data_IF_665143101440
#
_entry.id   IF_665143101440
#
_cell.length_a   1.000
_cell.length_b   1.000
_cell.length_c   1.000
_cell.angle_alpha   90.00
_cell.angle_beta   90.00
_cell.angle_gamma   90.00
#
_symmetry.space_group_name_H-M   'P 1'
#
loop_
_entity.id
_entity.type
_entity.pdbx_description
1 polymer ?
#
# COMPACT_ATOMS: atom_id res chain seq x y z
N UNK A 1 -7.64 4.08 1.46
CA UNK A 1 -6.71 4.50 2.31
C UNK A 1 -5.97 5.02 1.22
N UNK A 2 -4.96 4.72 0.59
CA UNK A 2 -3.86 4.51 -0.69
C UNK A 2 -4.51 6.13 -1.67
N UNK A 3 -5.60 6.28 -1.45
CA UNK A 3 -6.07 7.31 -2.49
C UNK A 3 -6.08 8.90 -2.03
N UNK A 4 -6.53 8.87 -0.46
CA UNK A 4 -6.04 9.96 0.51
C UNK A 4 -7.97 10.41 0.43
N UNK A 5 -9.23 9.87 -0.18
CA UNK A 5 -10.42 10.15 0.40
C UNK A 5 -10.80 9.43 1.18
N UNK A 6 -11.69 10.56 2.52
CA UNK A 6 -12.47 10.36 3.34
C UNK A 6 -12.84 9.14 3.56
N UNK A 7 -12.41 8.80 4.72
CA UNK A 7 -13.35 7.25 5.00
C UNK A 7 -14.14 7.28 6.23
N UNK A 8 -15.26 7.41 6.10
CA UNK A 8 -16.42 8.00 7.27
C UNK A 8 -17.11 7.05 7.91
N UNK A 9 -17.56 7.44 9.24
CA UNK A 9 -18.27 6.73 9.82
C UNK A 9 -19.94 6.29 9.62
N UNK A 10 -20.56 5.87 10.42
CA UNK A 10 -21.84 5.85 10.49
C UNK A 10 -22.64 7.24 10.76
N UNK A 11 -21.90 8.17 11.57
CA UNK A 11 -22.28 9.38 11.81
C UNK A 11 -22.27 10.44 10.73
N UNK A 12 -21.49 10.40 9.76
CA UNK A 12 -21.61 11.53 9.21
C UNK A 12 -22.80 11.04 8.16
N UNK A 13 -23.38 9.92 8.08
CA UNK A 13 -25.20 9.50 7.43
C UNK A 13 -25.81 10.20 8.31
N UNK A 14 -25.40 10.25 9.46
CA UNK A 14 -26.74 10.78 10.29
C UNK A 14 -26.93 12.13 10.30
N UNK A 15 -25.73 12.84 10.16
CA UNK A 15 -25.42 14.19 9.79
C UNK A 15 -26.03 14.84 9.10
N UNK A 16 -25.67 14.61 7.96
CA UNK A 16 -26.07 14.59 6.68
C UNK A 16 -27.90 14.59 6.46
N UNK A 17 -28.17 13.31 6.67
CA UNK A 17 -29.49 13.36 6.89
C UNK A 17 -30.54 14.40 8.09
N UNK A 18 -29.65 14.28 9.60
CA UNK A 18 -30.16 15.77 10.23
C UNK A 18 -30.26 16.64 9.56
N UNK A 19 -28.86 17.24 8.87
CA UNK A 19 -29.36 18.93 8.44
C UNK A 19 -29.62 18.52 7.30
N UNK A 20 -29.86 17.51 6.25
CA UNK A 20 -30.26 17.59 5.06
C UNK A 20 -29.65 18.33 3.88
N UNK A 21 -28.00 18.44 4.29
CA UNK A 21 -27.29 18.88 3.45
C UNK A 21 -25.90 18.14 3.70
N UNK A 22 -25.19 18.51 2.66
CA UNK A 22 -23.30 17.64 2.78
C UNK A 22 -22.89 18.19 4.29
N UNK A 23 -22.50 17.86 4.73
CA UNK A 23 -21.18 18.40 5.89
C UNK A 23 -20.02 17.74 5.34
N UNK A 24 -18.83 18.59 6.14
CA UNK A 24 -17.15 18.32 6.09
C UNK A 24 -17.37 16.30 6.48
N UNK A 25 -16.87 15.60 5.36
CA UNK A 25 -16.61 14.31 5.33
C UNK A 25 -15.14 14.03 6.52
N UNK A 26 -13.95 14.77 6.16
CA UNK A 26 -13.49 15.24 7.59
C UNK A 26 -13.36 15.43 8.90
N UNK A 27 -14.70 15.52 9.09
CA UNK A 27 -14.46 15.55 10.58
C UNK A 27 -15.46 14.51 11.35
N UNK A 28 -16.13 13.75 10.13
CA UNK A 28 -16.58 12.30 10.64
C UNK A 28 -15.69 10.63 10.34
N UNK A 29 -14.19 11.12 10.05
CA UNK A 29 -13.64 10.14 9.67
C UNK A 29 -13.57 8.88 10.56
N UNK A 30 -13.49 7.37 10.23
CA UNK A 30 -14.22 6.49 10.61
C UNK A 30 -12.74 6.65 11.72
N UNK A 31 -12.96 5.55 13.18
CA UNK A 31 -12.11 5.71 14.36
C UNK A 31 -12.01 4.40 14.54
N UNK A 32 -11.33 3.52 14.48
CA UNK A 32 -10.80 2.02 14.67
C UNK A 32 -9.92 2.43 15.47
N UNK A 33 -10.17 2.08 17.33
CA UNK A 33 -8.78 2.59 18.20
C UNK A 33 -8.03 0.97 17.98
N UNK A 34 -8.67 -0.33 17.64
CA UNK A 34 -8.38 -1.55 17.95
C UNK A 34 -7.52 -1.86 16.81
N UNK A 35 -7.80 -1.62 15.72
CA UNK A 35 -6.88 -1.42 14.08
C UNK A 35 -5.59 -0.56 13.94
N UNK A 36 -5.82 0.57 14.65
CA UNK A 36 -4.93 1.50 14.64
C UNK A 36 -4.02 1.67 15.60
N UNK A 37 -4.15 1.27 16.94
CA UNK A 37 -3.30 0.44 18.02
C UNK A 37 -2.54 -0.15 17.46
N UNK A 38 -3.48 -1.46 16.91
CA UNK A 38 -2.96 -2.63 16.21
C UNK A 38 -1.81 -2.81 15.34
N UNK A 39 -2.10 -1.68 14.24
CA UNK A 39 -0.68 -1.81 13.21
C UNK A 39 -0.78 -0.28 13.54
N UNK A 40 -0.42 0.20 14.72
CA UNK A 40 0.45 1.32 14.87
C UNK A 40 0.69 2.78 13.70
N UNK A 41 -1.06 3.03 13.47
CA UNK A 41 -1.03 4.34 12.32
C UNK A 41 -2.29 4.79 12.80
N UNK A 42 -2.47 5.99 12.75
CA UNK A 42 -3.93 6.84 12.41
C UNK A 42 -4.34 6.79 11.32
N UNK A 43 -5.71 6.46 10.97
CA UNK A 43 -6.30 6.62 9.27
C UNK A 43 -6.55 8.02 9.23
N UNK A 44 -6.58 8.99 9.86
CA UNK A 44 -7.39 10.47 9.45
C UNK A 44 -5.61 10.88 9.04
N UNK A 45 -4.99 10.47 9.89
CA UNK A 45 -3.23 11.23 9.02
C UNK A 45 -2.80 10.68 7.78
N UNK A 46 -3.33 9.24 8.01
CA UNK A 46 -2.67 8.48 6.55
C UNK A 46 -3.40 8.29 5.52
N UNK A 47 -4.73 9.33 5.33
CA UNK A 47 -5.50 10.09 4.43
C UNK A 47 -5.15 11.27 3.96
N UNK A 48 -5.67 12.17 4.93
CA UNK A 48 -4.48 13.31 4.72
C UNK A 48 -3.15 13.35 4.40
N UNK A 49 -1.98 12.58 4.19
CA UNK A 49 -1.05 12.05 3.74
C UNK A 49 -1.21 11.77 2.51
N UNK A 50 -2.25 10.79 2.02
CA UNK A 50 -2.52 10.46 0.63
C UNK A 50 -3.59 11.21 0.11
N UNK A 51 -3.74 12.34 0.22
CA UNK A 51 -4.34 13.07 -0.78
C UNK A 51 -3.15 14.14 -1.16
N UNK A 52 -2.69 14.53 -0.16
CA UNK A 52 -0.87 15.44 -0.50
C UNK A 52 -0.07 14.82 -1.59
N UNK A 53 0.45 13.56 -1.23
CA UNK A 53 0.82 12.59 -2.13
C UNK A 53 0.77 11.21 -2.71
N UNK A 54 1.32 10.94 -3.43
CA UNK A 54 1.16 8.94 -3.45
C UNK A 54 2.20 8.38 -2.99
N UNK A 55 2.34 7.47 -1.92
CA UNK A 55 3.44 6.90 -1.48
C UNK A 55 4.11 6.26 -2.06
N UNK A 56 3.65 5.44 -3.60
CA UNK A 56 4.17 4.91 -4.30
C UNK A 56 4.59 5.57 -5.62
N UNK A 57 4.31 6.97 -5.91
CA UNK A 57 4.58 7.83 -7.29
C UNK A 57 6.16 7.27 -7.32
N UNK A 58 6.16 6.88 -8.86
CA UNK A 58 7.36 6.78 -9.17
C UNK A 58 7.49 5.11 -9.29
N UNK A 59 7.33 4.67 -8.13
CA UNK A 59 7.80 3.41 -7.35
C UNK A 59 7.26 1.81 -8.44
N UNK A 60 8.09 1.41 -8.73
CA UNK A 60 7.73 0.37 -9.47
C UNK A 60 7.54 -1.45 -8.69
N UNK A 61 6.38 -1.89 -8.89
CA UNK A 61 6.83 -3.48 -8.06
C UNK A 61 6.54 -4.96 -9.17
N UNK A 62 7.11 -5.75 -8.21
CA UNK A 62 6.57 -6.88 -8.83
C UNK A 62 6.22 -7.54 -7.52
N UNK A 63 5.01 -8.57 -8.04
CA UNK A 63 4.44 -9.54 -6.99
C UNK A 63 4.57 -11.22 -7.22
N UNK A 64 5.23 -12.10 -6.47
CA UNK A 64 5.24 -13.20 -6.82
C UNK A 64 3.67 -14.22 -6.78
N UNK A 65 3.79 -15.14 -7.19
CA UNK A 65 1.98 -15.72 -7.41
C UNK A 65 1.69 -16.14 -5.78
N UNK A 66 2.40 -16.83 -4.85
CA UNK A 66 2.20 -17.45 -3.53
C UNK A 66 1.39 -16.13 -2.51
N UNK A 67 1.35 -14.76 -2.85
CA UNK A 67 1.12 -13.90 -2.00
C UNK A 67 0.10 -14.01 -1.06
N UNK A 68 -0.75 -13.66 -0.68
CA UNK A 68 -1.67 -13.28 0.75
C UNK A 68 -1.69 -11.98 0.82
N UNK A 69 -2.73 -10.90 0.59
CA UNK A 69 -3.93 -11.03 -0.50
C UNK A 69 -3.19 -11.52 -2.03
N UNK A 70 -3.74 -12.21 -2.73
CA UNK A 70 -3.44 -13.29 -4.37
C UNK A 70 -2.86 -11.51 -5.27
N UNK A 71 -1.84 -11.90 -6.23
CA UNK A 71 -1.09 -10.93 -6.91
C UNK A 71 -2.45 -9.76 -7.27
N UNK A 72 -3.14 -10.14 -8.08
CA UNK A 72 -4.54 -9.04 -8.63
C UNK A 72 -4.48 -8.35 -7.86
N UNK A 73 -4.90 -7.97 -6.15
CA UNK A 73 -5.16 -7.55 -5.24
C UNK A 73 -4.47 -6.64 -4.95
N UNK A 74 -3.39 -7.15 -5.17
CA UNK A 74 -1.98 -6.15 -4.56
C UNK A 74 -1.61 -5.43 -5.14
N UNK A 75 -1.81 -5.52 -6.80
CA UNK A 75 -1.52 -5.02 -7.73
C UNK A 75 -2.50 -3.58 -7.96
N UNK A 76 -4.01 -4.01 -7.62
CA UNK A 76 -5.03 -2.91 -7.86
C UNK A 76 -4.44 -1.86 -6.26
N UNK A 77 -3.94 -2.72 -5.45
CA UNK A 77 -3.54 -1.35 -4.30
C UNK A 77 -2.50 -0.99 -4.29
N UNK A 78 -1.61 -1.63 -5.25
CA UNK A 78 -0.17 -0.56 -5.69
C UNK A 78 -0.83 0.64 -6.79
N UNK A 79 -1.46 0.12 -7.51
CA UNK A 79 -2.15 1.38 -8.79
C UNK A 79 -2.95 2.58 -7.75
N UNK A 80 -3.30 2.03 -6.86
CA UNK A 80 -4.27 3.35 -5.98
C UNK A 80 -3.24 3.81 -5.44
N UNK A 81 -1.92 3.16 -4.92
CA UNK A 81 -1.31 4.01 -3.92
C UNK A 81 -0.12 4.67 -5.35
N UNK A 82 -0.83 5.13 -6.59
CA UNK A 82 0.39 6.00 -7.54
C UNK A 82 1.88 4.87 -7.77
N UNK A 83 1.36 4.05 -8.10
CA UNK A 83 2.63 3.05 -8.26
C UNK A 83 2.77 2.19 -9.45
N UNK A 84 3.29 1.92 -10.36
CA UNK A 84 3.10 0.45 -11.67
C UNK A 84 3.66 -0.93 -11.00
N UNK A 85 2.69 -1.95 -11.82
CA UNK A 85 3.23 -3.44 -11.58
C UNK A 85 3.82 -3.49 -13.01
N UNK A 86 4.65 -4.22 -12.47
CA UNK A 86 5.15 -4.47 -13.97
C UNK A 86 5.52 -6.26 -13.75
N UNK A 87 5.14 -6.39 -15.23
CA UNK A 87 5.06 -8.45 -15.20
C UNK A 87 6.22 -8.86 -15.45
N UNK A 88 6.72 -9.60 -14.65
CA UNK A 88 7.77 -10.50 -14.81
C UNK A 88 8.01 -11.47 -16.04
N UNK A 89 8.83 -11.92 -17.39
CA UNK A 89 9.79 -11.45 -17.69
C UNK A 89 9.48 -9.94 -18.56
N UNK A 90 10.17 -9.31 -18.78
CA UNK A 90 9.94 -7.85 -19.96
C UNK A 90 9.38 -7.20 -19.94
N UNK A 91 9.17 -6.17 -18.63
CA UNK A 91 9.19 -5.18 -18.68
C UNK A 91 10.39 -3.84 -17.66
N UNK A 92 11.22 -3.01 -18.10
CA UNK A 92 11.88 -2.63 -17.43
C UNK A 92 11.23 -1.59 -16.32
N UNK A 93 12.04 -1.27 -15.61
CA UNK A 93 11.40 -0.52 -14.42
C UNK A 93 11.81 1.07 -15.10
N UNK A 94 10.93 2.31 -14.51
CA UNK A 94 11.36 3.39 -15.37
C UNK A 94 12.23 4.12 -14.50
N UNK A 95 12.63 3.47 -13.33
CA UNK A 95 13.92 3.75 -12.00
C UNK A 95 14.25 2.60 -11.34
N UNK A 96 15.40 2.09 -11.70
CA UNK A 96 15.82 0.72 -11.05
C UNK A 96 15.57 0.94 -9.32
N UNK A 97 16.52 2.04 -8.75
CA UNK A 97 16.32 2.14 -7.59
C UNK A 97 15.16 2.51 -6.98
N UNK A 98 13.71 2.40 -7.21
CA UNK A 98 12.63 2.42 -6.87
C UNK A 98 11.70 1.55 -7.83
N UNK A 99 12.72 0.64 -7.44
CA UNK A 99 11.90 -1.27 -7.73
C UNK A 99 11.75 -1.88 -6.36
N UNK A 100 10.92 -2.55 -6.37
CA UNK A 100 10.88 -3.95 -5.13
C UNK A 100 10.20 -4.75 -5.53
N UNK A 101 10.02 -6.06 -4.69
CA UNK A 101 9.34 -6.89 -5.00
C UNK A 101 8.84 -7.13 -3.65
N UNK A 102 7.24 -7.40 -3.57
CA UNK A 102 6.17 -8.21 -2.89
C UNK A 102 6.18 -9.50 -3.02
N UNK A 103 6.97 -10.67 -2.14
CA UNK A 103 6.71 -12.07 -1.98
C UNK A 103 6.21 -12.51 -0.82
N UNK A 104 6.12 -13.93 -1.04
CA UNK A 104 6.41 -14.96 0.17
C UNK A 104 6.76 -15.93 0.29
N UNK A 105 7.36 -16.53 1.30
CA UNK A 105 8.68 -17.31 1.60
C UNK A 105 8.53 -18.54 0.76
N UNK A 106 7.01 -18.92 0.21
CA UNK A 106 6.95 -20.28 -0.52
C UNK A 106 7.67 -19.64 -2.43
N UNK A 107 7.62 -18.70 -2.18
CA UNK A 107 8.49 -18.15 -3.59
C UNK A 107 9.42 -18.02 -3.62
N UNK A 108 10.62 -18.34 -2.45
CA UNK A 108 12.41 -18.25 -2.39
C UNK A 108 13.02 -18.37 -3.31
N UNK A 109 12.72 -19.37 -3.88
CA UNK A 109 13.53 -20.04 -5.10
C UNK A 109 13.39 -19.44 -6.44
N UNK A 110 12.72 -18.17 -6.98
CA UNK A 110 12.32 -17.12 -7.58
C UNK A 110 13.75 -15.95 -7.61
N UNK A 111 13.63 -15.26 -5.87
CA UNK A 111 14.88 -14.49 -5.47
C UNK A 111 15.95 -14.46 -6.42
N UNK A 112 16.41 -15.50 -6.22
CA UNK A 112 18.16 -15.53 -6.55
C UNK A 112 17.99 -14.93 -8.16
N UNK A 113 17.03 -15.75 -8.85
CA UNK A 113 16.99 -14.95 -10.13
C UNK A 113 16.29 -13.52 -10.57
N UNK A 114 15.89 -13.24 -9.48
CA UNK A 114 14.92 -11.63 -9.21
C UNK A 114 16.37 -10.61 -9.02
N UNK A 115 17.22 -11.37 -7.64
CA UNK A 115 18.61 -10.68 -7.62
C UNK A 115 19.85 -10.56 -8.88
N UNK A 116 19.61 -11.44 -9.70
CA UNK A 116 20.95 -11.49 -11.06
C UNK A 116 20.59 -10.09 -11.68
N UNK A 117 19.25 -10.37 -11.95
CA UNK A 117 18.27 -9.09 -12.78
C UNK A 117 18.30 -7.75 -12.62
N UNK A 118 18.32 -7.87 -11.66
CA UNK A 118 18.35 -6.47 -10.63
C UNK A 118 18.76 -6.69 -9.14
N UNK A 119 20.40 -6.34 -9.14
CA UNK A 119 21.50 -6.63 -7.97
C UNK A 119 20.91 -5.43 -6.86
N UNK A 120 19.89 -4.13 -7.08
CA UNK A 120 19.73 -3.52 -5.65
C UNK A 120 18.40 -3.71 -5.56
N UNK A 121 17.69 -5.01 -6.03
CA UNK A 121 16.05 -5.34 -5.54
C UNK A 121 15.78 -5.59 -3.92
N UNK A 122 14.85 -4.79 -3.61
CA UNK A 122 14.44 -5.21 -2.27
C UNK A 122 13.04 -6.02 -2.35
N UNK A 123 13.25 -7.58 -1.72
CA UNK A 123 11.63 -8.08 -1.48
C UNK A 123 11.69 -8.22 -0.29
N UNK A 124 10.18 -7.57 0.32
CA UNK A 124 9.75 -7.63 0.64
C UNK A 124 8.45 -8.61 1.47
N UNK A 125 7.90 -8.78 2.46
CA UNK A 125 6.55 -9.79 2.57
C UNK A 125 5.44 -8.44 1.87
N UNK A 126 4.47 -9.66 1.95
CA UNK A 126 2.95 -8.39 1.60
C UNK A 126 2.77 -7.50 3.11
N UNK A 127 2.62 -8.27 4.56
CA UNK A 127 2.68 -7.68 5.61
C UNK A 127 3.26 -6.54 5.39
N UNK A 128 4.82 -6.44 5.13
CA UNK A 128 5.47 -5.14 5.07
C UNK A 128 4.94 -4.24 3.93
N UNK A 129 4.33 -4.38 2.48
CA UNK A 129 3.76 -3.80 1.85
C UNK A 129 2.42 -2.83 2.13
N UNK A 130 1.68 -4.18 2.78
CA UNK A 130 0.26 -3.76 3.11
C UNK A 130 0.11 -2.76 4.40
N UNK A 131 1.47 -2.64 5.05
CA UNK A 131 1.66 -1.90 6.74
C UNK A 131 2.23 -0.57 6.09
N UNK A 132 3.09 -0.65 4.95
CA UNK A 132 3.45 0.79 4.51
C UNK A 132 1.90 1.52 3.47
N UNK A 133 0.99 1.11 2.61
CA UNK A 133 0.22 1.63 2.88
C UNK A 133 -0.98 1.93 4.04
N UNK A 134 -0.68 1.30 4.72
CA UNK A 134 -1.59 1.84 6.21
C UNK A 134 -1.05 2.84 6.72
N UNK A 135 0.41 2.99 7.09
CA UNK A 135 0.77 4.04 7.98
C UNK A 135 1.66 5.54 6.74
N UNK A 136 1.68 5.31 5.50
CA UNK A 136 1.93 6.12 4.67
C UNK A 136 3.16 6.04 4.80
N UNK A 137 4.26 4.95 4.83
CA UNK A 137 5.67 5.10 5.09
C UNK A 137 6.17 3.80 4.59
N UNK A 138 7.05 4.21 3.90
CA UNK A 138 7.66 2.65 2.93
C UNK A 138 8.58 1.84 4.11
N UNK A 139 8.24 0.84 4.80
CA UNK A 139 8.89 0.27 5.33
C UNK A 139 9.59 -0.85 5.24
N UNK A 140 10.25 -0.97 3.94
CA UNK A 140 11.01 -2.32 3.41
C UNK A 140 12.13 -2.61 4.18
N UNK A 141 12.96 -1.82 5.20
CA UNK A 141 13.97 -2.67 5.68
C UNK A 141 13.37 -3.66 6.86
N UNK A 142 12.02 -2.75 7.38
CA UNK A 142 11.76 -3.89 8.38
C UNK A 142 11.09 -5.64 7.70
N UNK A 143 10.68 -5.74 6.58
CA UNK A 143 10.04 -6.33 6.42
C UNK A 143 11.05 -6.96 4.79
N UNK A 144 11.81 -7.33 4.73
CA UNK A 144 12.95 -7.23 4.06
C UNK A 144 12.96 -9.34 3.93
N UNK A 145 12.89 -9.84 2.94
CA UNK A 145 12.75 -11.28 3.15
C UNK A 145 14.18 -11.72 2.51
N UNK A 146 14.68 -12.94 3.08
CA UNK A 146 16.50 -12.97 3.28
C UNK A 146 16.49 -14.41 2.56
#
# INVERSE_FOLDING_TARGET
MARGIPIVGQPYLEEVQRRRELVDPWDFILADAEMERRFKFSLKKSLQLASEAKIFQDYSMFVTPSTKPPPDELQLIMASAGGRVIKFPGQQPKHADKLFVVSHVDDKQLWPKMREMYPSITIISTEGFMQSVMQHYKHFRNYRLT
#
